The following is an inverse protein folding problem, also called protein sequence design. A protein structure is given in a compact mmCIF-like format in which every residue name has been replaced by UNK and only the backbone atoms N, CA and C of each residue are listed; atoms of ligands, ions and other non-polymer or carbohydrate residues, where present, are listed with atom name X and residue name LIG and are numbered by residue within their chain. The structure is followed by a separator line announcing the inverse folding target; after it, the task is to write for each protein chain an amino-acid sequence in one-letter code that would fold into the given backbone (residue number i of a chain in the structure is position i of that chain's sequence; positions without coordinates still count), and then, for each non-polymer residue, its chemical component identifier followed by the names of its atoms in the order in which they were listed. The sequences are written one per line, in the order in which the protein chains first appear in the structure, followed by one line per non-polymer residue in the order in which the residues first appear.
data_IF_167655814868
#
_entry.id   IF_167655814868
#
_cell.length_a   1.000
_cell.length_b   1.000
_cell.length_c   1.000
_cell.angle_alpha   90.00
_cell.angle_beta   90.00
_cell.angle_gamma   90.00
#
_symmetry.space_group_name_H-M   'P 1'
#
loop_
_entity.id
_entity.type
_entity.pdbx_description
1 polymer ?
#
# COMPACT_ATOMS: atom_id res chain seq x y z
N UNK A 1 -6.02 12.66 13.70
CA UNK A 1 -5.20 12.13 12.97
C UNK A 1 -4.05 12.30 13.04
N UNK A 2 -2.53 11.80 13.29
CA UNK A 2 -1.38 11.74 13.61
C UNK A 2 -1.18 10.52 13.81
N UNK A 3 0.15 10.45 12.80
CA UNK A 3 1.01 9.82 12.85
C UNK A 3 1.60 9.19 11.18
N UNK A 4 2.23 10.50 10.51
CA UNK A 4 2.60 10.36 9.41
C UNK A 4 3.78 9.85 9.14
N UNK A 5 3.81 8.71 7.99
CA UNK A 5 4.85 8.00 8.39
C UNK A 5 5.54 9.14 7.16
N UNK A 6 7.64 8.73 7.17
CA UNK A 6 7.56 10.00 6.32
C UNK A 6 7.40 9.66 5.03
N UNK A 7 7.61 10.74 3.90
CA UNK A 7 7.22 10.73 2.77
C UNK A 7 7.48 9.37 1.64
N UNK A 8 6.83 8.59 1.32
CA UNK A 8 7.05 7.61 0.74
C UNK A 8 7.32 7.97 -1.12
N UNK A 9 8.73 7.83 -1.14
CA UNK A 9 9.40 7.69 -2.00
C UNK A 9 9.32 6.69 -3.39
N UNK A 10 8.77 5.74 -2.58
CA UNK A 10 8.66 4.47 -3.71
C UNK A 10 7.40 3.75 -3.34
N UNK A 11 6.38 3.14 -4.49
CA UNK A 11 5.16 2.23 -4.00
C UNK A 11 5.68 0.86 -4.94
N UNK A 12 5.77 -0.14 -4.51
CA UNK A 12 5.51 -1.13 -5.70
C UNK A 12 4.00 -1.80 -5.22
N UNK A 13 3.70 -2.55 -5.85
CA UNK A 13 2.67 -3.35 -5.62
C UNK A 13 2.88 -5.22 -5.75
N UNK A 14 2.40 -5.85 -5.41
CA UNK A 14 2.08 -7.51 -5.23
C UNK A 14 0.58 -8.28 -5.55
N UNK A 15 0.40 -9.49 -6.36
CA UNK A 15 -0.37 -9.49 -6.26
C UNK A 15 -0.43 -10.57 -4.67
N UNK A 16 -1.52 -10.71 -4.09
CA UNK A 16 -1.47 -11.26 -2.74
C UNK A 16 -1.00 -12.94 -2.85
N UNK A 17 -1.15 -13.80 -3.99
CA UNK A 17 -0.96 -15.02 -4.39
C UNK A 17 0.70 -14.91 -4.52
N UNK A 18 1.16 -13.82 -5.26
CA UNK A 18 2.38 -13.88 -5.39
C UNK A 18 3.18 -13.76 -4.41
N UNK A 19 3.04 -13.44 -3.36
CA UNK A 19 3.73 -12.55 -1.53
C UNK A 19 3.54 -14.24 -0.83
N UNK A 20 4.73 -14.21 -0.09
CA UNK A 20 4.82 -15.25 0.59
C UNK A 20 5.90 -14.39 2.21
N UNK A 21 4.78 -14.52 3.35
CA UNK A 21 5.04 -13.70 4.48
C UNK A 21 5.58 -14.96 5.26
N UNK A 22 7.27 -15.05 5.72
CA UNK A 22 7.32 -15.64 6.85
C UNK A 22 7.03 -14.66 7.99
N UNK A 23 6.52 -15.08 8.71
CA UNK A 23 6.28 -14.82 10.32
C UNK A 23 6.17 -15.95 11.52
N UNK A 24 6.49 -15.47 12.46
CA UNK A 24 6.22 -16.74 13.41
C UNK A 24 5.53 -16.73 13.97
N UNK A 25 4.76 -15.67 14.37
CA UNK A 25 3.32 -15.21 15.59
C UNK A 25 2.56 -14.45 14.71
N UNK A 26 1.73 -14.08 15.50
CA UNK A 26 0.12 -13.70 14.84
C UNK A 26 0.41 -11.91 14.63
N UNK A 27 0.54 -11.84 13.78
CA UNK A 27 0.80 -9.81 13.29
C UNK A 27 0.17 -9.44 13.84
N UNK A 28 1.31 -8.44 14.79
CA UNK A 28 0.33 -7.16 15.34
C UNK A 28 0.94 -6.03 14.95
N UNK A 29 0.83 -4.47 15.28
CA UNK A 29 1.72 -3.28 14.73
C UNK A 29 3.01 -3.38 15.19
N UNK A 30 3.60 -2.73 14.24
CA UNK A 30 5.52 -2.40 14.48
C UNK A 30 5.75 -4.08 14.15
N UNK A 31 5.68 -5.16 14.15
CA UNK A 31 5.80 -6.39 13.81
C UNK A 31 7.41 -5.84 12.63
N UNK A 32 8.17 -6.43 12.98
CA UNK A 32 9.00 -6.67 11.54
C UNK A 32 8.41 -8.31 11.06
N UNK A 33 8.30 -8.30 9.92
CA UNK A 33 8.05 -9.47 9.03
C UNK A 33 9.35 -9.93 7.75
N UNK A 34 9.63 -10.75 7.60
CA UNK A 34 10.16 -11.27 6.37
C UNK A 34 8.86 -11.39 4.94
N UNK A 35 9.46 -11.08 4.09
CA UNK A 35 8.54 -10.90 2.96
C UNK A 35 9.57 -11.22 1.39
N UNK A 36 9.13 -12.69 1.21
CA UNK A 36 9.50 -13.28 -0.34
C UNK A 36 8.21 -13.18 -1.56
N UNK A 37 9.01 -12.51 -2.60
CA UNK A 37 7.67 -12.33 -3.76
C UNK A 37 8.55 -11.22 -4.59
N UNK A 38 7.83 -11.57 -5.51
CA UNK A 38 7.53 -10.59 -6.89
C UNK A 38 6.69 -8.84 -6.80
N UNK A 39 7.60 -7.58 -6.41
CA UNK A 39 6.96 -6.53 -6.51
C UNK A 39 7.07 -5.92 -7.64
N UNK A 40 6.01 -5.08 -8.20
CA UNK A 40 6.24 -4.43 -9.56
C UNK A 40 6.07 -3.00 -9.28
N UNK A 41 6.95 -1.95 -9.65
CA UNK A 41 6.92 -0.78 -9.47
C UNK A 41 5.73 0.06 -9.77
N UNK A 42 5.20 0.91 -9.53
CA UNK A 42 4.23 2.02 -9.67
C UNK A 42 5.24 3.78 -9.86
N UNK A 43 4.95 4.00 -11.05
CA UNK A 43 6.07 4.99 -11.34
C UNK A 43 4.40 6.45 -11.05
N UNK A 44 5.49 7.27 -9.80
CA UNK A 44 4.70 8.27 -9.07
C UNK A 44 5.31 9.52 -9.49
N UNK A 45 4.43 10.30 -9.14
CA UNK A 45 4.90 11.73 -10.01
C UNK A 45 5.44 12.62 -7.92
N UNK A 46 6.09 12.93 -7.48
CA UNK A 46 6.51 13.46 -6.48
C UNK A 46 6.67 12.18 -5.31
N UNK A 47 6.16 12.83 -3.92
CA UNK A 47 5.99 11.89 -2.72
C UNK A 47 5.03 11.48 -2.55
N UNK A 48 4.70 10.21 -2.11
CA UNK A 48 3.06 9.82 -2.01
C UNK A 48 3.19 10.40 -0.42
N UNK A 49 1.94 9.85 0.15
CA UNK A 49 2.05 10.18 1.74
C UNK A 49 0.75 8.67 2.41
N UNK A 50 1.22 8.63 3.92
CA UNK A 50 0.70 7.23 4.37
C UNK A 50 0.17 7.74 5.69
N UNK A 51 -1.02 7.82 5.93
CA UNK A 51 -1.41 8.42 7.40
C UNK A 51 -2.54 6.88 8.21
N UNK A 52 -2.35 6.58 9.28
CA UNK A 52 -2.98 5.84 10.06
C UNK A 52 -3.90 6.21 11.07
N UNK A 53 -5.06 5.44 11.14
CA UNK A 53 -5.83 5.98 12.15
C UNK A 53 -5.74 4.48 13.18
N UNK A 54 -6.07 4.54 14.23
CA UNK A 54 -6.59 2.93 14.87
C UNK A 54 -8.10 3.47 15.60
N UNK A 55 -8.67 2.66 15.79
CA UNK A 55 -9.90 2.64 16.54
C UNK A 55 -10.25 1.64 17.18
N UNK A 56 -10.43 1.59 18.46
CA UNK A 56 -11.09 0.11 19.24
C UNK A 56 -12.06 -0.08 19.07
N UNK A 57 -12.76 -0.91 18.42
CA UNK A 57 -14.36 -1.60 18.57
C UNK A 57 -14.15 -3.04 19.09
N UNK A 58 -15.00 -3.51 19.99
CA UNK A 58 -15.22 -4.63 20.71
C UNK A 58 -13.76 -5.27 21.16
N UNK A 59 -13.20 -4.44 21.76
CA UNK A 59 -11.97 -4.88 22.41
C UNK A 59 -10.93 -5.37 21.02
N UNK A 60 -11.23 -4.78 20.22
CA UNK A 60 -10.20 -4.98 19.13
C UNK A 60 -9.68 -3.79 18.42
N UNK A 61 -8.13 -3.62 18.40
CA UNK A 61 -8.15 -2.79 17.30
C UNK A 61 -8.21 -2.37 15.85
N UNK A 62 -9.04 -1.62 15.61
CA UNK A 62 -9.05 -1.61 13.90
C UNK A 62 -8.06 -0.15 13.74
N UNK A 63 -7.96 -0.68 12.11
CA UNK A 63 -6.54 0.30 11.80
C UNK A 63 -7.11 0.53 10.57
N UNK A 64 -7.14 2.01 9.78
CA UNK A 64 -7.57 2.65 8.92
C UNK A 64 -6.60 3.47 8.33
N UNK A 65 -5.69 2.68 7.60
CA UNK A 65 -4.38 3.00 6.79
C UNK A 65 -4.80 4.09 5.35
N UNK A 66 -4.40 5.03 5.34
CA UNK A 66 -4.62 6.22 3.78
C UNK A 66 -3.33 6.04 3.27
N UNK A 67 -3.24 5.28 1.83
CA UNK A 67 -2.20 5.87 0.77
C UNK A 67 -2.49 6.45 0.09
N UNK A 68 -2.35 8.14 -0.76
CA UNK A 68 -2.06 9.19 -0.94
C UNK A 68 -1.09 9.15 -2.05
N UNK A 69 -1.25 9.16 -3.55
CA UNK A 69 -0.13 9.30 -4.60
C UNK A 69 -0.72 10.09 -5.85
N UNK A 70 0.37 10.27 -6.59
CA UNK A 70 -0.02 10.54 -7.49
C UNK A 70 0.43 9.91 -9.13
N UNK A 71 0.04 9.43 -9.69
CA UNK A 71 0.40 8.85 -10.96
C UNK A 71 0.22 9.20 -12.36
N UNK A 72 0.96 9.23 -13.42
CA UNK A 72 0.69 9.26 -14.96
C UNK A 72 0.37 8.07 -15.26
N UNK A 73 -0.96 8.24 -16.73
CA UNK A 73 -1.11 6.98 -17.73
C UNK A 73 0.40 5.71 -17.19
N UNK A 74 -0.16 4.84 -16.69
CA UNK A 74 1.29 3.74 -17.38
C UNK A 74 0.30 2.24 -17.22
N UNK A 75 0.69 1.33 -18.27
CA UNK A 75 0.63 0.74 -18.96
C UNK A 75 1.34 -0.98 -17.69
N UNK A 76 0.21 -1.72 -17.49
CA UNK A 76 0.37 -2.57 -16.27
C UNK A 76 0.52 -4.14 -16.95
N UNK A 77 0.65 -4.34 -18.31
CA UNK A 77 0.38 -5.13 -18.90
C UNK A 77 -0.23 -6.91 -18.08
N UNK A 78 -1.32 -7.28 -18.24
CA UNK A 78 -2.20 -6.78 -19.25
C UNK A 78 -3.66 -5.73 -19.04
N UNK A 79 -3.56 -4.81 -18.03
CA UNK A 79 -4.19 -3.80 -17.55
C UNK A 79 -3.53 -2.60 -17.43
N UNK A 80 -4.31 -1.45 -17.36
CA UNK A 80 -3.91 -0.40 -17.14
C UNK A 80 -3.87 -0.09 -15.51
N UNK A 81 -3.18 0.37 -14.55
CA UNK A 81 -2.92 0.78 -13.43
C UNK A 81 -4.30 1.35 -12.60
N UNK A 82 -4.78 1.81 -13.26
CA UNK A 82 -6.48 2.34 -12.31
C UNK A 82 -7.04 0.98 -12.74
N UNK A 83 -7.23 -0.29 -13.61
CA UNK A 83 -7.77 -1.24 -13.99
C UNK A 83 -7.26 -1.84 -12.34
N UNK A 84 -5.65 -2.17 -12.25
CA UNK A 84 -5.45 -3.08 -11.20
C UNK A 84 -5.40 -2.51 -9.87
N UNK A 85 -5.51 -0.93 -9.55
CA UNK A 85 -6.15 -0.49 -8.24
C UNK A 85 -7.61 -0.79 -7.73
N UNK A 86 -8.16 -0.37 -9.24
CA UNK A 86 -9.97 -0.45 -8.36
C UNK A 86 -10.20 -1.85 -8.16
N UNK A 87 -9.64 -2.70 -9.13
CA UNK A 87 -10.46 -4.11 -9.42
C UNK A 87 -9.73 -5.59 -8.95
N UNK A 88 -8.72 -4.96 -8.19
CA UNK A 88 -7.46 -6.11 -7.48
C UNK A 88 -7.36 -6.06 -5.81
N UNK A 89 -7.41 -6.90 -4.99
CA UNK A 89 -7.02 -7.28 -3.73
C UNK A 89 -5.33 -7.38 -4.36
N UNK A 90 -4.65 -6.39 -3.50
CA UNK A 90 -3.08 -5.81 -3.62
C UNK A 90 -2.42 -5.57 -2.34
N UNK A 91 -1.07 -5.82 -2.54
CA UNK A 91 -0.20 -5.73 -1.67
C UNK A 91 0.34 -4.75 -2.22
N UNK A 92 0.65 -3.73 -1.37
CA UNK A 92 1.65 -2.45 -1.38
C UNK A 92 2.64 -2.69 -0.59
N UNK A 93 4.40 -2.39 -1.50
CA UNK A 93 5.30 -2.41 -0.76
C UNK A 93 6.02 -0.93 -0.43
N UNK A 94 5.70 -0.01 0.30
CA UNK A 94 6.16 1.04 0.56
C UNK A 94 7.57 1.58 1.04
N UNK A 95 8.21 2.15 0.07
CA UNK A 95 9.39 2.63 1.04
C UNK A 95 9.63 4.48 1.06
N UNK A 96 9.94 4.30 2.37
CA UNK A 96 10.31 5.70 2.46
C UNK A 96 11.48 6.70 2.04
N UNK A 97 11.22 7.89 1.98
CA UNK A 97 12.59 8.86 2.25
C UNK A 97 14.01 8.36 3.17
N UNK A 98 13.54 7.60 3.97
CA UNK A 98 14.91 6.76 4.86
C UNK A 98 15.00 5.20 4.13
N UNK A 99 14.78 4.91 3.50
CA UNK A 99 14.85 3.68 2.98
C UNK A 99 14.17 2.50 4.06
N UNK A 100 13.22 2.82 5.11
CA UNK A 100 12.46 1.42 5.61
C UNK A 100 11.27 0.90 4.80
N UNK A 101 10.72 -0.19 4.56
CA UNK A 101 10.45 -0.95 4.07
C UNK A 101 8.87 -1.27 4.70
N UNK A 102 7.52 -0.67 4.27
CA UNK A 102 6.99 -1.14 4.93
C UNK A 102 5.55 -2.17 4.06
N UNK A 103 4.58 -2.87 4.48
CA UNK A 103 4.01 -4.07 3.94
C UNK A 103 2.49 -3.06 4.40
N UNK A 104 1.16 -2.77 3.28
CA UNK A 104 -0.34 -2.22 3.06
C UNK A 104 -0.97 -3.33 2.45
N UNK A 105 -1.97 -4.05 2.89
CA UNK A 105 -2.68 -5.00 2.39
C UNK A 105 -2.24 -6.08 2.89
N UNK A 106 -2.95 -7.19 3.33
CA UNK A 106 -2.03 -8.44 3.57
C UNK A 106 -3.21 -9.89 2.91
N UNK A 107 -2.92 -10.53 2.82
CA UNK A 107 -4.23 -11.69 2.14
C UNK A 107 -4.49 -12.43 3.53
N UNK A 108 -4.94 -12.03 4.26
CA UNK A 108 -6.33 -12.51 5.31
C UNK A 108 -7.27 -11.78 5.68
N UNK A 109 -8.77 -13.15 5.49
CA UNK A 109 -9.53 -11.62 6.25
C UNK A 109 -9.29 -12.09 7.99
N UNK A 110 -9.77 -10.84 8.97
CA UNK A 110 -11.14 -10.16 8.32
C UNK A 110 -10.21 -9.17 7.48
N UNK A 111 -10.90 -8.71 6.00
CA UNK A 111 -10.56 -7.87 5.01
C UNK A 111 -9.96 -6.60 5.41
N UNK A 112 -8.78 -5.97 4.61
CA UNK A 112 -9.69 -4.79 4.10
C UNK A 112 -10.33 -4.19 3.35
N UNK A 113 -11.34 -3.14 3.77
CA UNK A 113 -11.62 -2.82 2.50
C UNK A 113 -11.41 -1.79 1.82
N UNK A 114 -10.62 -2.35 0.96
CA UNK A 114 -10.10 -1.10 -0.20
C UNK A 114 -11.04 -0.16 -0.60
N UNK A 115 -11.04 1.25 -0.39
CA UNK A 115 -11.65 2.24 -1.48
C UNK A 115 -10.66 2.89 -1.66
N UNK A 116 -11.14 3.06 -3.24
CA UNK A 116 -10.23 3.57 -4.22
C UNK A 116 -10.88 5.78 -4.44
N UNK A 117 -10.15 6.28 -4.08
CA UNK A 117 -10.77 7.60 -4.94
C UNK A 117 -9.74 7.98 -5.76
N UNK A 118 -10.11 8.22 -7.20
CA UNK A 118 -9.92 8.97 -8.18
C UNK A 118 -10.63 10.38 -7.99
N UNK A 119 -9.12 11.34 -8.21
CA UNK A 119 -9.04 12.48 -8.55
C UNK A 119 -8.76 12.80 -9.42
N UNK A 120 -9.24 13.87 -10.99
CA UNK A 120 -8.64 14.30 -11.53
C UNK A 120 -8.32 15.60 -11.17
N UNK A 121 -7.31 16.16 -11.45
CA UNK A 121 -6.84 17.58 -11.45
C UNK A 121 -7.98 18.63 -11.93
N UNK A 122 -8.39 19.45 -11.61
CA UNK A 122 -9.66 20.53 -11.90
C UNK A 122 -9.12 21.44 -13.32
N UNK A 123 -7.63 21.74 -13.23
CA UNK A 123 -6.88 22.25 -14.74
C UNK A 123 -6.19 20.93 -15.21
N UNK A 124 -6.39 21.59 -16.60
CA UNK A 124 -6.06 20.84 -18.22
C UNK A 124 -4.49 21.21 -17.74
N UNK A 125 -3.61 20.41 -17.27
CA UNK A 125 -2.32 20.58 -17.31
C UNK A 125 -1.82 19.24 -18.36
N UNK A 126 -1.12 19.50 -18.95
CA UNK A 126 -0.42 18.79 -20.55
C UNK A 126 -0.32 17.28 -20.07
N UNK A 127 0.25 17.20 -18.61
CA UNK A 127 0.51 15.74 -17.93
C UNK A 127 -0.52 15.54 -17.23
N UNK A 128 -1.24 14.05 -17.91
CA UNK A 128 -2.69 13.52 -17.41
C UNK A 128 -2.13 12.78 -15.83
N UNK A 129 -1.68 13.66 -15.11
CA UNK A 129 -1.31 13.32 -13.68
C UNK A 129 -2.90 12.91 -12.92
N UNK A 130 -3.24 11.78 -12.64
CA UNK A 130 -4.43 11.26 -11.66
C UNK A 130 -3.61 11.33 -10.08
N UNK A 131 -4.64 11.62 -9.04
CA UNK A 131 -4.50 11.58 -8.03
C UNK A 131 -5.40 10.11 -7.50
N UNK A 132 -4.69 9.52 -6.36
CA UNK A 132 -5.20 8.23 -6.11
C UNK A 132 -5.34 8.33 -4.53
N UNK A 133 -6.47 7.81 -4.14
CA UNK A 133 -6.54 7.78 -2.54
C UNK A 133 -6.82 6.59 -2.34
N UNK A 134 -5.96 5.13 -1.57
CA UNK A 134 -6.26 4.07 -1.68
C UNK A 134 -6.43 3.79 0.26
N UNK A 135 -7.70 3.57 0.90
CA UNK A 135 -7.76 3.27 2.04
C UNK A 135 -8.18 1.61 2.97
N UNK A 136 -7.52 1.20 3.32
CA UNK A 136 -7.38 0.03 4.05
C UNK A 136 -7.85 0.09 5.62
N UNK A 137 -8.65 -0.72 5.42
CA UNK A 137 -9.48 -1.00 7.30
C UNK A 137 -9.27 -2.26 7.65
N UNK A 138 -8.26 -2.70 8.36
CA UNK A 138 -7.78 -4.19 8.95
C UNK A 138 -7.72 -4.37 10.47
N UNK A 139 -7.54 -5.74 10.87
CA UNK A 139 -6.97 -5.06 12.51
C UNK A 139 -5.77 -5.31 12.87
N UNK A 140 -5.02 -5.09 11.72
CA UNK A 140 -3.68 -4.92 12.00
C UNK A 140 -3.21 -3.43 10.99
N UNK A 141 -1.83 -2.89 11.71
CA UNK A 141 -1.37 -1.64 10.98
C UNK A 141 -0.30 -2.04 9.92
N UNK A 142 -0.22 -1.03 9.45
CA UNK A 142 1.05 -1.46 7.93
C UNK A 142 2.28 -2.01 8.85
N UNK A 143 3.14 -3.01 8.45
CA UNK A 143 3.75 -3.98 9.00
C UNK A 143 5.34 -3.42 8.34
N UNK A 144 6.20 -3.46 8.94
CA UNK A 144 7.69 -3.41 9.09
C UNK A 144 8.29 -4.49 8.35
N UNK A 145 9.13 -4.23 7.40
CA UNK A 145 9.91 -5.13 7.08
C UNK A 145 11.64 -5.67 7.25
N UNK A 146 11.77 -6.69 7.95
CA UNK A 146 13.63 -6.79 7.47
C UNK A 146 13.86 -7.18 6.54
N UNK A 147 13.56 -8.45 5.83
CA UNK A 147 13.93 -8.94 4.51
C UNK A 147 12.83 -9.34 3.30
N UNK A 148 13.78 -8.71 2.39
CA UNK A 148 12.86 -9.10 0.80
C UNK A 148 13.68 -9.81 0.14
N UNK A 149 13.27 -10.76 -0.11
CA UNK A 149 13.30 -12.28 -1.23
C UNK A 149 12.65 -11.59 -2.49
N UNK A 150 13.42 -11.30 -3.46
CA UNK A 150 13.33 -11.41 -4.82
C UNK A 150 13.55 -12.53 -5.24
N UNK A 151 12.04 -13.44 -6.03
CA UNK A 151 12.16 -14.85 -7.04
C UNK A 151 12.15 -14.58 -8.03
N UNK A 152 13.54 -14.61 -8.98
CA UNK A 152 13.55 -14.37 -10.55
C UNK A 152 13.00 -15.13 -11.23
#
# INVERSE_FOLDING_TARGET
MSNFLAGIKKIEYAFPDQIQIGHSERLTQGVFISVAGTFSPICIEGLASVEYETKKVSDQNIYTTKLIFRAGNQEVYPYSLESIILNKNIVYLLTDIMNYQYLLGINKAPFPAATVKHTNPGNATEAHISEYEITYINIFSILDIICLQKTN
#
